data_IF_124128505829
#
_entry.id   IF_124128505829
#
_cell.length_a   1.000
_cell.length_b   1.000
_cell.length_c   1.000
_cell.angle_alpha   90.00
_cell.angle_beta   90.00
_cell.angle_gamma   90.00
#
_symmetry.space_group_name_H-M   'P 1'
#
loop_
_entity.id
_entity.type
_entity.pdbx_description
1 polymer ?
#
# COMPACT_ATOMS: atom_id res chain seq x y z
N UNK A 1 -21.65 -30.20 -5.62
CA UNK A 1 -21.71 -29.14 -4.80
C UNK A 1 -20.30 -28.00 -4.60
N UNK A 2 -20.11 -27.25 -4.55
CA UNK A 2 -18.92 -26.51 -4.38
C UNK A 2 -19.11 -25.84 -3.21
N UNK A 3 -18.33 -26.33 -2.31
CA UNK A 3 -18.11 -26.17 -0.49
C UNK A 3 -18.26 -24.69 -0.75
N UNK A 4 -18.72 -23.91 0.22
CA UNK A 4 -18.45 -22.47 0.70
C UNK A 4 -17.44 -22.41 1.24
N UNK A 5 -16.61 -20.70 1.78
CA UNK A 5 -15.72 -20.34 1.40
C UNK A 5 -15.45 -20.87 3.47
N UNK A 6 -14.42 -20.93 4.16
CA UNK A 6 -14.55 -21.25 5.03
C UNK A 6 -14.72 -19.45 5.95
N UNK A 7 -15.59 -19.17 6.75
CA UNK A 7 -16.05 -18.10 7.76
C UNK A 7 -15.07 -17.46 7.56
N UNK A 8 -13.40 -17.82 8.27
CA UNK A 8 -12.39 -17.26 8.56
C UNK A 8 -11.51 -16.27 7.26
N UNK A 9 -11.93 -17.09 5.68
CA UNK A 9 -10.95 -16.83 5.21
C UNK A 9 -12.11 -15.68 4.32
N UNK A 10 -13.20 -15.17 4.36
CA UNK A 10 -14.48 -14.26 4.18
C UNK A 10 -13.94 -13.59 4.58
N UNK A 11 -13.45 -13.17 6.21
CA UNK A 11 -13.24 -12.16 7.32
C UNK A 11 -12.32 -11.84 6.74
N UNK A 12 -11.08 -12.22 6.65
CA UNK A 12 -10.03 -12.02 6.59
C UNK A 12 -9.78 -11.07 4.70
N UNK A 13 -10.36 -12.08 3.87
CA UNK A 13 -10.84 -10.72 2.65
C UNK A 13 -11.36 -9.96 2.66
N UNK A 14 -12.46 -9.54 3.64
CA UNK A 14 -13.08 -8.63 3.54
C UNK A 14 -12.42 -7.62 4.33
N UNK A 15 -11.69 -8.11 5.34
CA UNK A 15 -10.72 -6.73 6.47
C UNK A 15 -9.24 -6.93 4.93
N UNK A 16 -9.06 -7.74 4.59
CA UNK A 16 -8.14 -7.59 3.34
C UNK A 16 -8.25 -6.48 2.26
N UNK A 17 -9.72 -6.24 1.84
CA UNK A 17 -10.50 -5.44 1.00
C UNK A 17 -9.82 -3.80 1.25
N UNK A 18 -9.90 -3.48 2.54
CA UNK A 18 -9.82 -2.36 2.85
C UNK A 18 -8.65 -1.66 2.74
N UNK A 19 -7.67 -2.25 2.56
CA UNK A 19 -5.95 -1.97 2.23
C UNK A 19 -6.11 -0.55 1.36
N UNK A 20 -5.23 0.36 2.41
CA UNK A 20 -5.09 1.57 1.54
C UNK A 20 -6.30 2.64 1.86
N UNK A 21 -7.55 2.39 2.54
CA UNK A 21 -8.63 2.74 2.92
C UNK A 21 -7.93 3.80 4.01
N UNK A 22 -8.17 5.08 3.78
CA UNK A 22 -7.68 6.52 4.85
C UNK A 22 -9.39 7.20 5.12
N UNK A 23 -9.02 7.36 6.82
CA UNK A 23 -10.48 8.22 7.37
C UNK A 23 -10.01 9.31 6.86
N UNK A 24 -10.97 10.44 7.36
CA UNK A 24 -11.28 11.88 7.23
C UNK A 24 -10.18 12.81 7.65
N UNK A 25 -10.43 13.70 6.94
CA UNK A 25 -9.55 14.53 7.38
C UNK A 25 -10.37 16.07 7.93
N UNK A 26 -9.55 16.66 9.00
CA UNK A 26 -10.36 17.68 9.53
C UNK A 26 -9.77 19.38 8.45
N UNK A 27 -10.06 20.21 8.59
CA UNK A 27 -10.21 21.74 8.25
C UNK A 27 -8.47 21.87 7.70
N UNK A 28 -7.70 21.55 8.79
CA UNK A 28 -6.35 21.61 8.93
C UNK A 28 -5.89 20.70 7.49
N UNK A 29 -6.30 19.44 7.07
CA UNK A 29 -5.78 18.56 6.73
C UNK A 29 -4.80 17.48 7.54
N UNK A 30 -5.08 17.20 8.91
CA UNK A 30 -4.56 16.53 9.75
C UNK A 30 -5.82 15.33 9.76
N UNK A 31 -5.42 14.17 10.12
CA UNK A 31 -6.58 12.82 10.22
C UNK A 31 -6.99 13.17 11.28
N UNK A 32 -8.28 12.35 11.36
CA UNK A 32 -9.12 13.04 12.21
C UNK A 32 -9.56 11.63 13.39
N UNK A 33 -9.51 10.52 12.74
CA UNK A 33 -10.02 9.11 13.22
C UNK A 33 -11.95 9.17 12.43
N UNK A 34 -12.58 10.20 11.75
CA UNK A 34 -13.60 9.84 11.27
C UNK A 34 -13.46 8.95 9.54
N UNK A 35 -14.44 7.55 9.83
CA UNK A 35 -14.08 6.87 9.19
C UNK A 35 -15.21 6.17 9.06
N UNK A 36 -15.80 5.29 8.36
CA UNK A 36 -16.85 4.48 7.42
C UNK A 36 -17.41 3.32 8.56
N UNK A 37 -16.33 2.86 9.20
CA UNK A 37 -16.49 1.30 10.11
C UNK A 37 -17.09 1.79 11.42
N UNK A 38 -17.37 2.52 12.36
CA UNK A 38 -17.82 3.01 13.35
C UNK A 38 -19.19 3.22 13.09
N UNK A 39 -20.01 4.00 12.33
CA UNK A 39 -21.60 4.19 12.19
C UNK A 39 -22.02 2.75 11.68
N UNK A 40 -20.77 1.88 10.85
CA UNK A 40 -21.56 1.02 10.23
C UNK A 40 -21.55 -0.73 11.35
N UNK A 41 -21.29 -0.46 12.50
CA UNK A 41 -21.17 -1.03 13.83
C UNK A 41 -22.36 -0.34 14.87
N UNK A 42 -23.69 -1.55 15.20
CA UNK A 42 -24.38 -1.32 15.35
C UNK A 42 -23.73 -1.33 17.20
N UNK A 43 -23.87 0.21 17.75
CA UNK A 43 -23.71 0.32 19.16
C UNK A 43 -22.10 0.55 19.23
N UNK A 44 -21.51 1.23 18.21
CA UNK A 44 -20.41 2.20 17.98
C UNK A 44 -20.44 3.04 17.38
N UNK A 45 -20.94 3.60 17.37
CA UNK A 45 -21.59 5.02 16.52
C UNK A 45 -20.52 6.19 17.10
N UNK A 46 -21.12 5.81 18.55
CA UNK A 46 -20.42 6.69 19.26
C UNK A 46 -18.54 7.03 19.57
N UNK A 47 -18.19 5.87 19.04
CA UNK A 47 -16.40 5.55 18.60
C UNK A 47 -16.18 6.57 17.18
N UNK A 48 -17.04 7.14 16.53
CA UNK A 48 -16.32 8.69 15.42
C UNK A 48 -15.42 8.91 16.20
N UNK A 49 -14.46 8.77 15.24
CA UNK A 49 -13.51 10.52 15.64
C UNK A 49 -12.57 9.84 16.99
N UNK A 50 -12.43 8.82 17.12
CA UNK A 50 -11.66 7.76 18.19
C UNK A 50 -10.91 6.69 17.20
N UNK A 51 -9.54 6.71 17.94
CA UNK A 51 -8.89 5.71 17.53
C UNK A 51 -9.64 3.99 17.57
N UNK A 52 -9.51 3.78 15.82
CA UNK A 52 -10.45 2.81 15.57
C UNK A 52 -10.05 1.18 15.15
N UNK A 53 -8.49 1.13 15.30
CA UNK A 53 -8.25 -0.23 14.93
C UNK A 53 -9.16 -1.52 15.39
N UNK A 54 -9.69 -1.61 17.20
CA UNK A 54 -10.74 -2.20 17.31
C UNK A 54 -11.83 -2.52 16.58
N UNK A 55 -12.42 -1.31 16.08
CA UNK A 55 -13.81 -0.81 15.59
C UNK A 55 -14.15 -1.05 14.30
N UNK A 56 -12.77 -1.25 13.80
CA UNK A 56 -12.52 -1.84 12.52
C UNK A 56 -12.45 -3.41 11.87
N UNK A 57 -12.24 -4.12 13.34
CA UNK A 57 -11.98 -5.81 13.28
C UNK A 57 -13.85 -5.78 13.84
N UNK A 58 -14.29 -5.05 14.76
CA UNK A 58 -15.85 -5.13 14.99
C UNK A 58 -16.39 -5.16 13.85
N UNK A 59 -16.19 -4.31 13.34
CA UNK A 59 -16.80 -4.44 11.50
C UNK A 59 -16.19 -5.43 10.88
N UNK A 60 -15.50 -5.82 10.78
CA UNK A 60 -15.33 -6.83 9.69
C UNK A 60 -16.25 -8.36 10.04
N UNK A 61 -16.61 -8.13 11.67
CA UNK A 61 -17.00 -9.55 12.38
C UNK A 61 -18.94 -9.21 11.74
N UNK A 62 -18.88 -8.04 12.01
CA UNK A 62 -20.60 -7.48 11.53
C UNK A 62 -21.11 -7.60 10.36
N UNK A 63 -20.09 -7.51 9.13
CA UNK A 63 -20.18 -7.64 7.90
C UNK A 63 -19.59 -9.09 7.45
N UNK A 64 -19.28 -10.24 8.04
CA UNK A 64 -18.84 -11.35 7.94
C UNK A 64 -20.60 -12.17 8.62
N UNK A 65 -20.86 -13.13 7.80
CA UNK A 65 -21.59 -13.99 7.97
C UNK A 65 -21.27 -15.01 9.34
N UNK A 66 -22.02 -14.98 10.48
CA UNK A 66 -21.52 -15.72 11.52
C UNK A 66 -20.18 -15.33 12.38
N UNK A 67 -19.96 -14.16 12.05
CA UNK A 67 -18.56 -13.44 12.45
C UNK A 67 -19.24 -12.63 14.50
N UNK A 68 -20.29 -12.50 13.93
CA UNK A 68 -20.76 -10.93 15.02
C UNK A 68 -20.36 -12.01 16.54
N UNK A 69 -21.33 -13.08 16.22
CA UNK A 69 -21.01 -13.24 17.73
C UNK A 69 -20.00 -14.56 18.16
N UNK A 70 -18.70 -14.42 17.08
CA UNK A 70 -17.23 -15.09 17.66
C UNK A 70 -16.52 -14.02 17.62
N UNK A 71 -16.69 -12.66 17.89
CA UNK A 71 -15.98 -11.85 17.90
C UNK A 71 -16.23 -10.48 19.32
N UNK A 72 -15.11 -10.01 19.64
CA UNK A 72 -15.95 -9.04 20.64
C UNK A 72 -16.11 -7.47 19.64
N UNK A 73 -17.63 -7.45 19.48
CA UNK A 73 -17.93 -6.13 19.20
C UNK A 73 -17.82 -4.72 20.05
N UNK A 74 -16.60 -4.07 20.20
CA UNK A 74 -16.01 -3.08 21.09
C UNK A 74 -15.26 -2.14 20.28
N UNK A 75 -14.98 -1.19 20.71
CA UNK A 75 -14.04 -0.12 20.19
C UNK A 75 -12.56 -0.35 20.79
N UNK A 76 -12.46 -1.33 21.96
CA UNK A 76 -11.67 -0.77 23.11
C UNK A 76 -10.70 -2.24 22.55
N UNK A 77 -9.72 -2.08 22.54
CA UNK A 77 -8.38 -3.44 23.06
C UNK A 77 -8.68 -3.88 23.96
N UNK A 78 -8.37 -3.23 25.07
CA UNK A 78 -8.72 -4.05 26.60
C UNK A 78 -9.64 -4.51 26.71
N UNK A 79 -10.82 -4.07 26.41
CA UNK A 79 -12.04 -4.78 26.70
C UNK A 79 -12.14 -6.24 25.43
N UNK A 80 -11.56 -6.00 24.80
CA UNK A 80 -11.15 -7.13 23.63
C UNK A 80 -10.74 -8.37 24.33
N UNK A 81 -9.80 -8.14 24.76
CA UNK A 81 -8.75 -8.98 25.60
C UNK A 81 -9.64 -9.65 26.84
N UNK A 82 -9.87 -8.56 27.63
CA UNK A 82 -10.69 -9.31 28.81
C UNK A 82 -11.74 -10.15 28.15
N UNK A 83 -12.80 -10.02 26.98
CA UNK A 83 -13.71 -10.70 26.42
C UNK A 83 -12.79 -11.90 25.96
N UNK A 84 -11.98 -11.99 25.36
CA UNK A 84 -11.58 -13.33 25.01
C UNK A 84 -11.22 -14.50 26.07
N UNK A 85 -10.48 -13.92 27.39
CA UNK A 85 -9.88 -14.16 28.13
C UNK A 85 -10.89 -14.92 29.39
N UNK A 86 -12.10 -14.02 29.47
CA UNK A 86 -12.76 -14.69 30.18
C UNK A 86 -13.73 -15.47 29.61
N UNK A 87 -13.52 -15.78 28.14
CA UNK A 87 -14.82 -16.76 27.14
C UNK A 87 -13.24 -18.87 27.11
N UNK A 88 -11.98 -18.14 27.70
CA UNK A 88 -10.62 -18.92 27.90
C UNK A 88 -10.54 -18.93 26.36
N UNK A 89 -10.17 -17.96 25.90
CA UNK A 89 -10.14 -18.15 24.36
C UNK A 89 -9.18 -17.43 23.56
N UNK A 90 -7.87 -17.35 24.55
CA UNK A 90 -6.48 -16.52 24.54
C UNK A 90 -6.00 -17.38 24.41
N UNK A 91 -4.75 -16.96 23.62
CA UNK A 91 -3.14 -17.80 23.30
C UNK A 91 -1.99 -16.59 23.18
N UNK A 92 -0.57 -17.28 23.35
CA UNK A 92 0.51 -16.24 23.65
C UNK A 92 0.76 -16.65 21.87
N UNK A 93 0.16 -17.72 21.15
CA UNK A 93 0.56 -18.27 19.53
C UNK A 93 -0.19 -17.49 18.48
N UNK A 94 0.50 -17.50 17.67
CA UNK A 94 -0.65 -16.84 16.32
C UNK A 94 -1.59 -17.85 16.08
N UNK A 95 -2.68 -17.11 15.60
CA UNK A 95 -4.00 -17.79 15.29
C UNK A 95 -4.37 -16.96 14.14
N UNK A 96 -4.66 -18.28 12.80
CA UNK A 96 -4.91 -17.99 11.54
C UNK A 96 -6.69 -17.08 11.46
N UNK A 97 -6.69 -15.75 11.25
CA UNK A 97 -7.92 -14.91 11.22
C UNK A 97 -8.05 -14.75 12.53
N UNK A 98 -7.34 -14.77 13.43
CA UNK A 98 -7.99 -14.31 14.55
C UNK A 98 -7.15 -12.97 14.77
N UNK A 99 -7.44 -12.25 15.98
CA UNK A 99 -6.82 -10.64 16.26
C UNK A 99 -5.63 -11.42 17.59
N UNK A 100 -4.54 -10.09 16.77
CA UNK A 100 -3.32 -10.00 17.93
C UNK A 100 -3.32 -8.74 18.53
N UNK A 101 -3.13 -8.57 19.98
CA UNK A 101 -3.30 -7.64 20.49
C UNK A 101 -1.68 -7.11 20.91
N UNK A 102 -1.20 -6.07 20.70
CA UNK A 102 -0.15 -4.94 21.30
C UNK A 102 -0.51 -3.85 22.59
N UNK A 103 1.02 -3.98 23.08
CA UNK A 103 0.98 -3.26 24.65
C UNK A 103 1.12 -4.13 25.46
N UNK A 104 1.79 -3.35 26.99
CA UNK A 104 2.06 -4.50 28.20
C UNK A 104 1.29 -5.48 28.71
N UNK A 105 -0.18 -5.19 28.32
CA UNK A 105 -1.56 -5.81 28.20
C UNK A 105 -2.75 -6.22 27.20
N UNK A 106 -1.55 -5.75 25.93
CA UNK A 106 -2.70 -5.66 24.77
C UNK A 106 -3.96 -4.66 24.50
N UNK A 107 -3.36 -3.98 25.39
CA UNK A 107 -4.37 -2.53 25.33
C UNK A 107 -4.59 -1.40 24.27
N UNK A 108 -3.31 -1.71 23.40
CA UNK A 108 -3.11 -0.06 22.40
C UNK A 108 -3.24 -0.43 21.58
N UNK A 109 -3.48 -1.38 20.73
CA UNK A 109 -3.58 -1.66 19.37
C UNK A 109 -3.73 -3.26 19.13
N UNK A 110 -4.72 -3.63 17.84
CA UNK A 110 -5.05 -5.01 17.01
C UNK A 110 -5.55 -4.64 15.78
N UNK A 111 -5.05 -6.21 15.74
CA UNK A 111 -5.35 -6.39 14.09
C UNK A 111 -5.09 -7.89 13.59
N UNK A 112 -5.74 -8.21 12.13
CA UNK A 112 -5.83 -9.55 12.17
C UNK A 112 -5.00 -10.21 11.43
N UNK A 113 -4.38 -11.58 11.91
CA UNK A 113 -3.78 -12.03 11.45
C UNK A 113 -3.91 -13.07 10.17
N UNK A 114 -2.97 -12.43 9.38
CA UNK A 114 -3.78 -13.04 7.42
C UNK A 114 -2.63 -14.26 6.75
N UNK A 115 -1.28 -14.02 7.70
CA UNK A 115 -0.64 -15.29 7.97
C UNK A 115 0.37 -15.28 8.93
N UNK A 116 0.92 -16.76 9.21
CA UNK A 116 2.36 -16.78 9.82
C UNK A 116 3.32 -17.77 9.61
N UNK A 117 4.29 -17.91 9.99
CA UNK A 117 5.50 -18.37 9.93
C UNK A 117 5.91 -18.48 11.01
N UNK A 118 7.39 -19.40 11.04
CA UNK A 118 7.79 -19.54 12.10
C UNK A 118 8.36 -18.16 12.79
N UNK A 119 8.87 -17.29 12.75
CA UNK A 119 8.97 -16.13 12.88
C UNK A 119 8.27 -15.11 13.05
N UNK A 120 7.48 -14.95 11.90
CA UNK A 120 6.66 -13.54 11.38
C UNK A 120 5.32 -13.66 11.43
N UNK A 121 4.49 -12.96 11.77
CA UNK A 121 3.02 -12.79 11.62
C UNK A 121 2.85 -11.68 10.09
N UNK A 122 1.97 -12.15 9.50
CA UNK A 122 1.54 -10.54 8.53
C UNK A 122 -0.04 -10.70 9.01
N UNK A 123 0.19 -9.19 8.68
CA UNK A 123 -1.43 -8.96 9.59
C UNK A 123 -1.85 -8.07 8.90
N UNK A 124 -3.91 -7.60 8.98
CA UNK A 124 -4.12 -6.81 8.49
C UNK A 124 -4.88 -5.66 9.46
N UNK A 125 -4.20 -4.25 9.83
CA UNK A 125 -4.66 -3.69 11.02
C UNK A 125 -5.35 -2.27 10.29
N UNK A 126 -6.51 -2.13 10.81
CA UNK A 126 -7.19 -0.56 10.60
C UNK A 126 -6.29 0.33 11.99
N UNK A 127 -6.31 1.63 11.43
CA UNK A 127 -5.81 2.56 12.24
C UNK A 127 -4.39 2.69 12.49
N UNK A 128 -3.67 2.47 11.64
CA UNK A 128 -2.58 2.55 11.50
C UNK A 128 -1.71 3.34 10.54
N UNK A 129 -0.63 3.57 10.18
CA UNK A 129 0.54 4.36 9.49
C UNK A 129 1.69 3.83 9.23
N UNK A 130 2.40 4.78 7.95
CA UNK A 130 2.94 3.41 7.32
C UNK A 130 4.28 3.60 8.11
N UNK A 131 4.40 4.00 8.99
CA UNK A 131 5.76 4.53 10.06
C UNK A 131 5.32 4.08 11.38
N UNK A 132 4.51 3.38 11.84
CA UNK A 132 4.33 2.10 12.83
C UNK A 132 3.58 3.01 14.07
N UNK A 133 3.29 4.42 14.33
CA UNK A 133 2.82 5.25 15.65
C UNK A 133 1.49 4.76 14.91
N UNK A 134 1.11 4.91 16.79
CA UNK A 134 -0.09 4.92 17.34
C UNK A 134 -1.54 5.59 17.25
N UNK A 135 -1.04 6.92 16.40
CA UNK A 135 -2.21 7.61 15.62
C UNK A 135 -2.07 7.34 14.58
N UNK A 136 -2.97 6.16 13.62
CA UNK A 136 -3.10 5.88 12.31
C UNK A 136 -3.85 6.26 11.04
N UNK A 137 -3.70 6.21 10.30
CA UNK A 137 -4.47 6.84 9.18
C UNK A 137 -5.56 6.06 8.16
N UNK A 138 -5.13 4.78 8.31
CA UNK A 138 -5.65 4.01 7.14
C UNK A 138 -5.49 2.30 7.74
N UNK A 139 -5.94 1.92 6.47
CA UNK A 139 -5.62 0.16 6.78
C UNK A 139 -4.77 0.03 6.43
N UNK A 140 -3.94 -0.96 6.55
CA UNK A 140 -2.68 -1.62 6.40
C UNK A 140 -2.16 -3.37 6.14
N UNK A 141 -1.88 -3.69 4.98
CA UNK A 141 -0.80 -4.59 5.67
C UNK A 141 0.58 -4.50 6.36
N UNK A 142 0.77 -5.17 7.55
CA UNK A 142 1.99 -5.44 8.15
C UNK A 142 2.68 -6.68 8.43
N UNK A 143 3.66 -6.59 8.64
CA UNK A 143 4.76 -7.87 9.05
C UNK A 143 5.20 -7.30 11.18
N UNK A 144 5.26 -8.68 11.60
CA UNK A 144 5.15 -8.30 12.59
C UNK A 144 6.33 -9.37 13.19
N UNK A 145 7.08 -9.57 13.91
CA UNK A 145 8.07 -10.73 14.77
C UNK A 145 6.58 -11.17 15.42
N UNK A 146 7.03 -12.91 15.90
CA UNK A 146 6.58 -13.81 16.77
C UNK A 146 6.80 -13.17 18.02
N UNK A 147 8.15 -13.05 17.93
CA UNK A 147 8.89 -13.13 19.62
C UNK A 147 9.89 -11.72 20.08
N UNK A 148 10.00 -11.42 20.87
CA UNK A 148 10.88 -9.94 21.25
C UNK A 148 10.34 -8.41 20.92
N UNK A 149 11.07 -7.83 21.38
CA UNK A 149 10.31 -6.45 21.17
C UNK A 149 9.95 -5.93 19.73
N UNK A 150 8.51 -5.97 20.35
CA UNK A 150 7.13 -5.37 18.88
C UNK A 150 6.22 -6.31 19.18
N UNK A 151 6.97 -7.91 19.54
CA UNK A 151 5.68 -9.03 18.67
C UNK A 151 4.38 -8.83 19.78
N UNK A 152 3.08 -8.95 19.48
CA UNK A 152 1.79 -8.99 20.16
C UNK A 152 2.30 -9.70 21.51
N UNK A 153 1.18 -9.36 22.46
CA UNK A 153 0.88 -9.30 23.55
C UNK A 153 0.38 -11.14 24.02
N UNK A 154 -0.67 -11.34 22.32
CA UNK A 154 -1.07 -12.19 22.57
C UNK A 154 -2.20 -12.01 21.56
N UNK A 155 -3.38 -13.17 21.38
CA UNK A 155 -4.06 -13.55 20.12
C UNK A 155 -5.84 -14.00 20.96
N UNK A 156 -6.09 -13.49 20.67
CA UNK A 156 -7.90 -13.94 20.73
C UNK A 156 -7.62 -15.30 19.79
N UNK A 157 -8.32 -15.93 20.58
CA UNK A 157 -8.73 -17.58 19.46
C UNK A 157 -10.14 -17.05 19.01
N UNK A 158 -10.51 -16.89 17.51
CA UNK A 158 -11.89 -17.57 17.43
C UNK A 158 -12.54 -18.42 16.84
N UNK A 159 -14.21 -18.28 17.08
CA UNK A 159 -14.34 -19.92 17.09
C UNK A 159 -15.26 -20.50 15.66
N UNK A 160 -14.35 -20.56 15.06
CA UNK A 160 -14.33 -20.80 13.71
C UNK A 160 -15.44 -22.35 13.24
N UNK A 161 -16.25 -22.38 12.79
CA UNK A 161 -17.22 -23.56 12.41
C UNK A 161 -15.92 -24.31 11.87
N UNK A 162 -15.24 -23.96 11.09
CA UNK A 162 -14.27 -25.10 10.13
C UNK A 162 -12.51 -25.10 10.92
N UNK A 163 -13.08 -24.80 12.33
CA UNK A 163 -12.19 -25.36 13.47
C UNK A 163 -10.82 -24.08 13.39
N UNK A 164 -9.96 -24.05 14.69
CA UNK A 164 -9.03 -23.38 14.97
C UNK A 164 -7.89 -23.73 14.41
N UNK A 165 -6.83 -22.86 13.89
CA UNK A 165 -5.77 -23.27 13.16
C UNK A 165 -4.84 -22.27 13.31
N UNK A 166 -4.06 -22.66 14.28
CA UNK A 166 -2.97 -21.89 15.00
C UNK A 166 -1.12 -22.51 15.59
N UNK A 167 -0.56 -22.07 15.62
CA UNK A 167 0.57 -22.62 15.79
C UNK A 167 0.89 -23.24 17.21
N UNK A 168 0.03 -22.54 17.96
CA UNK A 168 0.45 -23.22 19.58
C UNK A 168 -0.57 -24.77 19.69
N UNK A 169 0.89 -25.43 20.30
CA UNK A 169 0.59 -27.02 20.34
C UNK A 169 -0.97 -27.25 21.02
N UNK A 170 -1.67 -26.47 22.03
CA UNK A 170 -2.76 -27.07 22.57
C UNK A 170 -3.69 -26.96 21.50
N UNK A 171 -3.69 -26.39 20.33
CA UNK A 171 -4.74 -25.68 19.52
C UNK A 171 -4.19 -26.29 18.36
N UNK A 172 -3.41 -27.67 17.74
CA UNK A 172 -2.92 -28.20 16.91
C UNK A 172 -1.45 -28.14 16.46
N UNK A 173 -0.65 -27.14 16.87
CA UNK A 173 0.75 -26.51 16.63
C UNK A 173 1.18 -26.25 15.16
N UNK A 174 0.20 -25.69 14.20
CA UNK A 174 0.11 -25.87 12.56
C UNK A 174 1.43 -24.95 13.19
N UNK A 175 3.13 -24.88 12.00
CA UNK A 175 3.90 -24.08 12.28
C UNK A 175 3.64 -22.71 11.25
N UNK A 176 3.61 -22.79 10.11
CA UNK A 176 2.48 -22.09 9.17
C UNK A 176 1.33 -21.75 8.89
N UNK A 177 0.61 -20.84 8.80
CA UNK A 177 -0.35 -20.81 7.83
C UNK A 177 -1.12 -19.67 7.21
N UNK A 178 -1.34 -19.16 5.86
CA UNK A 178 -1.88 -18.28 5.55
C UNK A 178 -3.27 -18.85 4.65
N UNK A 179 -4.09 -17.53 5.02
CA UNK A 179 -5.43 -17.31 4.63
C UNK A 179 -5.74 -17.56 2.98
N UNK A 180 -6.69 -18.61 2.45
CA UNK A 180 -6.85 -18.95 1.05
C UNK A 180 -7.62 -17.87 0.79
N UNK A 181 -7.51 -17.17 -0.68
CA UNK A 181 -8.89 -16.59 -1.44
C UNK A 181 -9.67 -18.32 -2.04
N UNK A 182 -11.16 -17.19 -1.56
CA UNK A 182 -11.97 -18.34 -2.19
C UNK A 182 -12.05 -19.08 -3.92
N UNK A 183 -11.22 -20.25 -3.61
CA UNK A 183 -11.52 -20.87 -5.20
C UNK A 183 -12.04 -22.24 -4.95
N UNK A 184 -13.23 -22.89 -5.35
CA UNK A 184 -13.36 -24.17 -5.37
C UNK A 184 -12.31 -25.47 -5.24
N UNK A 185 -12.55 -26.47 -4.22
CA UNK A 185 -12.27 -27.31 -3.63
C UNK A 185 -12.02 -28.83 -5.02
N UNK A 186 -10.28 -28.81 -4.02
CA UNK A 186 -10.00 -29.72 -5.12
C UNK A 186 -9.38 -31.07 -4.17
N UNK A 187 -9.53 -32.01 -4.46
CA UNK A 187 -9.22 -33.10 -3.70
C UNK A 187 -7.34 -33.68 -3.90
N UNK A 188 -6.73 -34.12 -3.16
CA UNK A 188 -5.29 -33.74 -3.11
C UNK A 188 -4.87 -34.60 -4.35
N UNK A 189 -4.17 -33.57 -5.23
CA UNK A 189 -3.04 -33.70 -6.15
C UNK A 189 -1.86 -32.93 -6.38
N UNK A 190 -0.72 -32.99 -7.10
CA UNK A 190 0.74 -34.13 -7.02
C UNK A 190 1.59 -32.56 -6.32
N UNK A 191 2.85 -32.74 -6.31
CA UNK A 191 3.37 -32.15 -5.63
C UNK A 191 3.52 -30.81 -6.76
N UNK A 192 3.76 -29.30 -5.69
CA UNK A 192 3.61 -28.12 -6.68
C UNK A 192 4.89 -27.95 -8.11
N UNK A 193 4.07 -27.65 -9.19
CA UNK A 193 5.15 -27.03 -9.91
C UNK A 193 5.74 -25.94 -9.83
N UNK A 194 7.12 -25.63 -10.76
CA UNK A 194 7.72 -24.44 -10.76
C UNK A 194 7.19 -23.67 -10.37
N UNK A 195 7.39 -21.94 -9.59
CA UNK A 195 7.26 -21.34 -9.70
C UNK A 195 7.47 -20.42 -11.22
N UNK A 196 6.06 -19.90 -11.73
CA UNK A 196 6.48 -18.80 -12.52
C UNK A 196 7.69 -18.37 -13.32
N UNK A 197 8.64 -18.45 -13.72
CA UNK A 197 10.54 -18.32 -13.96
C UNK A 197 10.15 -16.66 -13.84
N UNK A 198 10.70 -15.83 -13.38
CA UNK A 198 10.72 -14.42 -13.38
C UNK A 198 11.00 -13.76 -14.87
N UNK A 199 10.44 -12.88 -15.01
CA UNK A 199 10.49 -12.24 -16.55
C UNK A 199 11.65 -11.91 -16.52
N UNK A 200 12.50 -12.42 -17.86
CA UNK A 200 14.02 -12.32 -17.72
C UNK A 200 13.97 -11.31 -19.32
N UNK A 201 13.21 -10.58 -19.79
CA UNK A 201 13.14 -9.50 -20.79
C UNK A 201 13.60 -8.23 -20.09
N UNK A 202 13.76 -7.24 -21.34
CA UNK A 202 14.10 -6.15 -20.82
C UNK A 202 12.95 -5.00 -21.89
N UNK A 203 12.75 -3.67 -21.36
CA UNK A 203 11.64 -2.77 -22.04
C UNK A 203 12.95 -1.54 -22.07
N UNK A 204 12.44 0.03 -22.84
CA UNK A 204 12.98 0.75 -22.67
C UNK A 204 12.07 1.66 -22.40
N UNK A 205 12.52 2.44 -21.55
CA UNK A 205 11.47 3.48 -20.52
C UNK A 205 12.16 4.75 -20.88
N UNK A 206 11.62 5.89 -21.64
CA UNK A 206 12.35 6.94 -22.00
C UNK A 206 13.95 6.95 -21.95
N UNK A 207 14.40 5.99 -22.99
CA UNK A 207 15.59 5.74 -23.48
C UNK A 207 16.80 4.97 -22.62
N UNK A 208 16.22 4.57 -21.31
CA UNK A 208 17.03 4.21 -20.23
C UNK A 208 16.18 2.46 -20.53
N UNK A 209 17.35 1.39 -20.15
CA UNK A 209 16.83 -0.15 -19.89
C UNK A 209 16.45 -0.53 -18.58
N UNK A 210 15.10 -1.36 -18.74
CA UNK A 210 14.40 -1.81 -17.52
C UNK A 210 14.31 -3.29 -17.83
N UNK A 211 13.94 -3.66 -16.99
CA UNK A 211 14.24 -5.55 -16.80
C UNK A 211 15.37 -6.09 -16.89
N UNK A 212 15.31 -8.00 -16.74
CA UNK A 212 16.43 -7.75 -16.05
C UNK A 212 17.79 -8.02 -17.29
N UNK A 213 18.81 -7.80 -16.36
CA UNK A 213 20.35 -7.60 -17.26
C UNK A 213 19.95 -6.06 -17.61
N UNK A 214 19.25 -5.53 -17.32
CA UNK A 214 19.37 -3.93 -17.30
C UNK A 214 20.43 -3.51 -16.39
N UNK A 215 21.31 -2.28 -16.50
CA UNK A 215 22.54 -1.86 -15.84
C UNK A 215 22.32 -0.44 -15.80
N UNK A 216 22.39 0.25 -14.60
CA UNK A 216 22.39 1.76 -14.13
C UNK A 216 22.16 2.21 -13.24
N UNK A 217 22.09 3.48 -12.47
CA UNK A 217 21.36 4.16 -11.40
C UNK A 217 20.00 4.28 -11.35
N UNK A 218 19.44 4.02 -12.86
CA UNK A 218 17.66 4.09 -12.55
C UNK A 218 17.48 2.66 -12.26
N UNK A 219 18.43 1.60 -12.10
CA UNK A 219 17.77 0.22 -11.31
C UNK A 219 17.97 0.24 -10.04
N UNK A 220 18.90 1.03 -9.84
CA UNK A 220 18.83 1.07 -7.75
C UNK A 220 17.53 2.49 -7.82
N UNK A 221 17.66 3.30 -8.43
CA UNK A 221 16.68 4.06 -7.96
C UNK A 221 15.19 3.28 -8.16
N UNK A 222 14.80 2.48 -9.24
CA UNK A 222 13.61 1.49 -8.93
C UNK A 222 13.55 0.73 -7.50
N UNK A 223 14.89 -0.03 -7.41
CA UNK A 223 15.15 -0.77 -6.36
C UNK A 223 15.16 -0.07 -4.78
N UNK A 224 15.57 0.87 -4.76
CA UNK A 224 15.84 1.84 -3.52
C UNK A 224 14.11 2.56 -3.49
N UNK A 225 13.12 2.63 -4.48
CA UNK A 225 11.73 3.00 -4.50
C UNK A 225 11.19 1.72 -4.04
N UNK A 226 10.81 0.46 -4.80
CA UNK A 226 10.24 -0.40 -3.99
C UNK A 226 10.50 -0.74 -2.80
N UNK A 227 11.80 -0.76 -2.12
CA UNK A 227 12.08 -1.16 -0.72
C UNK A 227 11.07 0.12 0.27
N UNK A 228 11.42 1.40 -0.57
CA UNK A 228 10.52 2.56 0.50
C UNK A 228 9.13 2.73 0.23
N UNK A 229 8.16 1.32 -0.87
CA UNK A 229 7.09 1.54 -0.55
C UNK A 229 6.77 -0.09 -0.47
N UNK A 230 7.73 -0.72 0.21
CA UNK A 230 7.55 -1.98 1.11
C UNK A 230 8.00 -3.32 0.34
N UNK A 231 8.54 -2.67 -1.22
CA UNK A 231 8.57 -4.40 -1.91
C UNK A 231 9.89 -4.55 -1.90
N UNK A 232 10.55 -4.92 -0.99
CA UNK A 232 11.97 -5.60 -0.69
C UNK A 232 12.58 -6.92 -0.80
N UNK A 233 11.32 -7.47 -0.79
CA UNK A 233 11.47 -9.51 0.17
C UNK A 233 12.17 -9.84 -0.43
N UNK A 234 12.78 -9.71 -1.78
CA UNK A 234 13.52 -10.39 -2.75
C UNK A 234 15.44 -10.22 -2.68
N UNK A 235 15.22 -8.89 -2.19
CA UNK A 235 16.41 -8.78 -2.09
C UNK A 235 17.35 -9.33 -0.51
N UNK A 236 18.65 -9.92 -0.98
CA UNK A 236 19.09 -10.63 0.18
C UNK A 236 20.50 -9.66 0.51
N UNK A 237 20.84 -8.73 -0.17
CA UNK A 237 21.72 -7.09 0.14
C UNK A 237 20.94 -6.27 -0.88
N UNK A 238 20.68 -5.08 -0.20
CA UNK A 238 20.16 -4.31 -0.78
C UNK A 238 19.71 -3.69 -2.29
N UNK A 239 19.10 -3.41 -2.59
CA UNK A 239 19.04 -2.48 -4.25
C UNK A 239 20.26 -2.52 -4.41
N UNK A 240 20.84 -2.52 -6.40
CA UNK A 240 22.12 -1.94 -6.74
C UNK A 240 21.58 -1.63 -8.20
N UNK A 241 22.95 -1.64 -8.98
CA UNK A 241 22.80 -0.69 -10.44
C UNK A 241 22.72 -2.24 -11.50
N UNK A 242 22.25 -3.21 -10.64
CA UNK A 242 22.17 -4.47 -12.13
C UNK A 242 20.50 -4.72 -11.67
N UNK A 243 20.21 -5.47 -12.29
CA UNK A 243 19.10 -5.61 -12.49
C UNK A 243 18.78 -7.14 -12.50
N UNK A 244 17.98 -8.07 -11.43
CA UNK A 244 18.18 -9.31 -10.82
C UNK A 244 17.11 -9.82 -11.38
N UNK A 245 16.71 -11.29 -10.52
CA UNK A 245 15.41 -11.85 -10.63
C UNK A 245 14.90 -11.25 -9.24
N UNK A 246 15.85 -10.25 -8.39
CA UNK A 246 15.35 -9.79 -7.42
C UNK A 246 14.28 -8.69 -7.57
N UNK A 247 14.66 -7.79 -8.38
CA UNK A 247 14.13 -6.99 -8.84
C UNK A 247 12.66 -7.00 -9.49
N UNK A 248 12.71 -8.09 -10.39
CA UNK A 248 11.76 -8.50 -11.29
C UNK A 248 10.67 -9.39 -10.07
N UNK A 249 11.14 -9.70 -9.29
CA UNK A 249 10.25 -10.19 -8.08
C UNK A 249 9.36 -9.39 -7.70
N UNK A 250 10.21 -8.23 -7.25
CA UNK A 250 10.05 -7.25 -6.22
C UNK A 250 8.91 -6.12 -6.73
N UNK A 251 9.13 -6.08 -8.29
CA UNK A 251 8.27 -5.48 -9.09
C UNK A 251 7.61 -5.87 -9.70
N UNK A 252 7.03 -7.17 -9.73
CA UNK A 252 5.99 -7.82 -10.03
C UNK A 252 4.84 -7.88 -8.67
N UNK A 253 5.68 -8.13 -7.84
CA UNK A 253 4.87 -7.93 -6.30
C UNK A 253 3.93 -6.38 -6.43
N UNK A 254 4.94 -5.35 -6.89
CA UNK A 254 4.81 -4.12 -6.60
C UNK A 254 3.30 -3.80 -8.06
N UNK A 255 3.62 -4.80 -9.27
CA UNK A 255 2.49 -4.18 -10.26
C UNK A 255 1.26 -4.89 -9.65
N UNK A 256 1.46 -6.04 -8.96
CA UNK A 256 0.19 -6.93 -8.59
C UNK A 256 -0.79 -5.92 -7.30
N UNK A 257 0.29 -5.15 -6.28
CA UNK A 257 -0.67 -4.15 -5.58
C UNK A 257 -1.31 -3.09 -6.10
N UNK A 258 -0.80 -2.62 -7.33
CA UNK A 258 -1.34 -1.86 -8.46
C UNK A 258 -2.58 -2.24 -8.81
N UNK A 259 -2.93 -3.79 -8.75
CA UNK A 259 -4.18 -4.45 -9.74
C UNK A 259 -3.98 -4.98 -10.84
N UNK A 260 -2.49 -4.85 -11.42
CA UNK A 260 -2.48 -5.20 -12.51
C UNK A 260 -2.25 -6.63 -12.26
N UNK A 261 -2.50 -7.45 -13.38
CA UNK A 261 -2.33 -8.98 -13.84
C UNK A 261 -1.64 -10.15 -14.98
N UNK A 262 -1.66 -10.74 -14.77
CA UNK A 262 -1.10 -11.72 -16.06
C UNK A 262 0.11 -11.06 -16.63
N UNK A 263 0.01 -10.50 -17.86
CA UNK A 263 1.49 -10.39 -18.47
C UNK A 263 1.90 -8.86 -17.94
N UNK A 264 0.89 -7.95 -17.59
CA UNK A 264 0.69 -6.98 -16.81
C UNK A 264 1.45 -6.32 -15.40
N UNK A 265 1.58 -7.62 -14.55
CA UNK A 265 2.23 -8.16 -13.68
C UNK A 265 3.45 -8.93 -13.59
N UNK A 266 4.00 -8.97 -14.70
CA UNK A 266 5.12 -10.08 -15.06
C UNK A 266 6.78 -9.28 -14.07
N UNK A 267 7.06 -8.39 -14.04
CA UNK A 267 8.19 -7.66 -12.90
C UNK A 267 8.63 -7.03 -13.87
N UNK A 268 8.39 -6.73 -14.98
CA UNK A 268 9.04 -5.75 -15.86
C UNK A 268 8.14 -4.90 -15.98
N UNK A 269 9.10 -2.92 -15.88
CA UNK A 269 8.29 -2.17 -15.61
C UNK A 269 7.76 -1.53 -16.91
N UNK A 270 6.13 -1.27 -16.96
CA UNK A 270 5.86 -0.36 -17.62
C UNK A 270 5.91 1.14 -17.47
N UNK A 271 5.46 2.24 -18.55
CA UNK A 271 5.75 3.40 -18.15
C UNK A 271 4.49 4.19 -16.77
N UNK A 272 3.43 3.94 -16.87
CA UNK A 272 2.63 3.79 -15.72
C UNK A 272 2.95 3.40 -14.22
N UNK A 273 3.23 1.82 -14.51
CA UNK A 273 3.62 1.56 -12.84
C UNK A 273 5.33 2.16 -12.84
N UNK A 274 5.82 2.29 -13.64
CA UNK A 274 7.16 2.96 -12.69
C UNK A 274 6.72 4.34 -12.90
N UNK A 275 6.20 5.33 -13.61
CA UNK A 275 5.68 6.76 -12.69
C UNK A 275 5.10 6.42 -11.71
N UNK A 276 4.39 5.43 -11.18
CA UNK A 276 3.67 5.70 -9.91
C UNK A 276 4.56 5.03 -8.96
N UNK A 277 5.52 4.38 -8.91
CA UNK A 277 6.73 3.79 -8.15
C UNK A 277 7.66 4.56 -7.64
N UNK A 278 7.93 5.83 -8.79
CA UNK A 278 9.09 6.78 -8.41
C UNK A 278 8.68 8.12 -8.52
N UNK A 279 7.80 8.39 -9.20
CA UNK A 279 6.86 9.90 -9.20
C UNK A 279 7.38 10.79 -10.31
N UNK A 280 8.56 10.12 -11.01
CA UNK A 280 9.36 11.10 -11.84
C UNK A 280 9.70 9.72 -13.06
N UNK A 281 9.72 9.44 -14.27
CA UNK A 281 10.43 8.72 -14.96
C UNK A 281 12.15 9.09 -15.48
N UNK A 282 13.14 7.86 -14.79
CA UNK A 282 14.35 8.41 -15.30
C UNK A 282 14.66 8.19 -16.33
N UNK A 283 15.46 8.62 -16.78
CA UNK A 283 16.02 8.84 -18.32
C UNK A 283 15.64 10.36 -18.47
N UNK A 284 16.57 10.94 -19.24
CA UNK A 284 16.90 12.51 -19.80
C UNK A 284 15.06 13.02 -19.90
N UNK A 285 15.21 14.24 -19.56
CA UNK A 285 13.73 15.24 -19.51
C UNK A 285 12.88 14.88 -20.75
N UNK A 286 11.71 14.10 -20.19
CA UNK A 286 10.75 13.81 -21.40
C UNK A 286 10.75 14.31 -22.47
N UNK A 287 10.33 13.59 -23.23
CA UNK A 287 10.19 14.31 -24.98
C UNK A 287 9.14 15.51 -24.68
N UNK A 288 9.84 16.65 -25.25
CA UNK A 288 8.51 17.52 -25.15
C UNK A 288 7.59 17.30 -26.23
N UNK A 289 6.39 17.78 -25.60
CA UNK A 289 4.77 16.91 -25.87
C UNK A 289 4.26 17.46 -27.29
N UNK A 290 5.10 18.72 -27.94
CA UNK A 290 4.64 19.73 -29.05
C UNK A 290 4.07 21.17 -28.07
N UNK A 291 4.40 22.18 -28.93
CA UNK A 291 4.08 23.60 -28.26
C UNK A 291 2.04 23.94 -28.02
N UNK A 292 1.89 22.53 -29.21
CA UNK A 292 0.30 23.09 -29.25
C UNK A 292 -0.30 22.14 -27.85
N UNK A 293 0.35 21.73 -27.04
CA UNK A 293 0.09 20.94 -25.84
C UNK A 293 -0.07 21.76 -24.39
N UNK A 294 0.62 23.33 -24.86
CA UNK A 294 0.26 24.29 -23.97
C UNK A 294 -0.16 25.71 -24.33
N UNK A 295 -0.42 26.92 -23.55
CA UNK A 295 -1.41 27.73 -24.34
C UNK A 295 -2.95 28.13 -24.09
N UNK A 296 -3.81 29.27 -24.08
CA UNK A 296 -5.28 29.27 -24.06
C UNK A 296 -6.02 28.46 -24.38
N UNK A 297 -7.08 27.43 -23.71
CA UNK A 297 -7.72 26.61 -23.89
C UNK A 297 -7.26 24.82 -23.93
N UNK A 298 -5.90 24.92 -23.69
CA UNK A 298 -5.60 22.92 -23.23
C UNK A 298 -5.95 22.97 -22.02
N UNK A 299 -5.92 21.87 -21.99
CA UNK A 299 -6.18 20.76 -21.06
C UNK A 299 -5.84 19.14 -20.81
N UNK A 300 -5.05 18.91 -20.47
CA UNK A 300 -4.11 17.88 -20.67
C UNK A 300 -3.17 17.53 -19.67
N UNK A 301 -2.40 16.44 -19.21
CA UNK A 301 -2.02 15.92 -18.40
C UNK A 301 -0.25 16.99 -18.57
N UNK A 302 -0.17 17.06 -19.67
CA UNK A 302 1.51 17.83 -19.96
C UNK A 302 1.28 19.37 -19.12
N UNK A 303 0.10 20.16 -19.53
CA UNK A 303 0.05 21.19 -18.38
C UNK A 303 0.14 21.10 -17.21
N UNK A 304 -0.53 19.94 -16.18
CA UNK A 304 -0.30 19.46 -14.96
C UNK A 304 1.16 18.84 -14.81
N UNK A 305 1.87 18.22 -15.42
CA UNK A 305 2.94 17.88 -15.19
C UNK A 305 3.98 18.97 -15.16
N UNK A 306 3.81 20.54 -16.17
CA UNK A 306 4.25 21.39 -16.26
C UNK A 306 4.50 22.09 -14.86
N UNK A 307 3.37 22.19 -14.77
CA UNK A 307 2.89 23.14 -13.53
C UNK A 307 3.25 22.65 -12.20
N UNK A 308 3.44 20.93 -11.63
CA UNK A 308 3.85 20.66 -10.81
C UNK A 308 5.51 20.82 -10.77
N UNK A 309 5.99 20.38 -12.08
CA UNK A 309 7.13 20.38 -11.91
C UNK A 309 7.95 21.61 -12.09
N UNK A 310 7.19 23.20 -12.35
CA UNK A 310 7.80 24.71 -11.51
C UNK A 310 7.42 24.71 -10.17
N UNK A 311 6.57 23.97 -9.49
CA UNK A 311 6.55 24.26 -8.32
C UNK A 311 7.32 23.81 -6.95
N UNK A 312 7.79 22.53 -8.05
CA UNK A 312 9.00 21.49 -7.28
C UNK A 312 10.50 21.91 -7.52
N UNK A 313 10.42 22.89 -8.37
CA UNK A 313 11.75 24.19 -8.48
C UNK A 313 11.41 25.15 -7.93
N UNK A 314 10.37 25.63 -7.48
CA UNK A 314 10.38 26.75 -6.47
C UNK A 314 9.57 28.23 -7.73
N UNK A 315 9.08 27.99 -8.83
CA UNK A 315 8.61 28.60 -9.18
C UNK A 315 7.26 28.79 -9.58
N UNK A 316 6.61 28.33 -8.46
CA UNK A 316 5.11 28.06 -8.40
C UNK A 316 4.31 29.41 -7.86
N UNK A 317 5.19 30.65 -7.62
CA UNK A 317 4.56 31.39 -7.13
C UNK A 317 3.70 32.12 -7.84
N UNK A 318 3.36 32.18 -8.92
CA UNK A 318 2.17 32.55 -9.67
C UNK A 318 0.47 31.78 -9.24
N UNK A 319 0.79 30.57 -8.66
CA UNK A 319 -0.61 29.41 -8.17
C UNK A 319 -1.03 30.06 -6.80
N UNK A 320 -2.21 30.19 -6.80
CA UNK A 320 -2.59 30.40 -5.71
C UNK A 320 -3.60 29.45 -5.19
N UNK A 321 -4.59 28.29 -5.79
CA UNK A 321 -4.39 27.27 -5.53
C UNK A 321 -3.94 25.58 -5.66
N UNK A 322 -2.77 25.90 -6.73
CA UNK A 322 -2.11 25.12 -7.70
C UNK A 322 -1.91 24.41 -8.54
N UNK A 323 -1.16 23.94 -9.07
CA UNK A 323 -0.92 23.64 -10.85
C UNK A 323 -2.38 22.59 -10.66
N UNK A 324 -2.72 22.53 -12.38
CA UNK A 324 -4.05 21.61 -12.48
C UNK A 324 -3.72 21.49 -14.02
N UNK A 325 -4.62 20.35 -14.82
CA UNK A 325 -4.34 20.11 -15.83
C UNK A 325 -5.06 21.23 -16.83
N UNK A 326 -6.03 22.21 -16.61
CA UNK A 326 -6.05 23.17 -17.71
C UNK A 326 -4.76 23.78 -17.38
N UNK A 327 -4.73 24.93 -18.07
CA UNK A 327 -4.15 25.61 -18.90
C UNK A 327 -4.60 27.66 -18.25
N UNK A 328 -3.68 27.90 -17.92
CA UNK A 328 -4.19 29.26 -17.26
C UNK A 328 -2.92 30.58 -17.27
N UNK A 329 -3.25 31.49 -16.67
CA UNK A 329 -2.43 32.50 -16.59
C UNK A 329 -1.19 32.32 -15.40
N UNK A 330 -1.63 31.80 -15.02
CA UNK A 330 -0.68 31.24 -13.54
C UNK A 330 0.30 30.59 -13.89
N UNK A 331 0.28 29.21 -14.83
CA UNK A 331 1.40 28.46 -15.39
C UNK A 331 2.14 29.01 -16.55
N UNK A 332 1.60 29.85 -17.55
CA UNK A 332 2.24 31.43 -18.53
C UNK A 332 3.13 32.22 -17.40
N UNK A 333 2.79 32.79 -16.15
CA UNK A 333 3.73 33.57 -15.94
C UNK A 333 4.70 32.32 -14.89
N UNK A 334 4.33 31.47 -14.29
CA UNK A 334 5.83 30.23 -13.55
C UNK A 334 6.08 29.69 -14.71
N UNK A 335 6.06 29.68 -15.85
CA UNK A 335 7.33 29.19 -16.77
C UNK A 335 7.90 30.57 -17.58
N UNK A 336 7.26 31.82 -17.59
CA UNK A 336 8.13 32.93 -17.63
C UNK A 336 8.83 33.30 -16.49
N UNK A 337 8.69 33.07 -15.38
CA UNK A 337 9.63 32.99 -13.82
C UNK A 337 10.85 32.09 -14.24
N UNK A 338 10.48 31.08 -14.28
CA UNK A 338 11.57 29.63 -15.09
C UNK A 338 12.56 30.19 -15.99
N UNK A 339 11.84 31.17 -16.86
CA UNK A 339 12.86 31.11 -18.34
C UNK A 339 13.70 32.34 -18.06
N UNK A 340 13.03 33.29 -16.98
CA UNK A 340 14.02 34.58 -16.48
C UNK A 340 14.98 33.93 -15.49
N UNK A 341 14.56 33.13 -14.80
CA UNK A 341 15.62 32.85 -14.26
C UNK A 341 16.63 31.76 -14.43
N UNK A 342 16.67 31.18 -16.09
CA UNK A 342 17.34 30.77 -16.98
C UNK A 342 18.49 31.66 -17.41
N UNK A 343 18.36 32.99 -17.17
CA UNK A 343 18.94 34.28 -17.98
C UNK A 343 18.72 34.23 -19.41
N UNK A 344 17.17 34.05 -19.43
CA UNK A 344 16.86 34.72 -20.59
C UNK A 344 15.69 35.83 -20.98
N UNK A 345 15.86 36.34 -22.36
CA UNK A 345 15.44 37.50 -21.66
C UNK A 345 13.64 38.04 -23.15
N UNK A 346 13.57 38.83 -23.33
CA UNK A 346 12.54 39.31 -24.34
C UNK A 346 11.69 38.34 -24.79
N UNK A 347 11.47 38.12 -26.12
CA UNK A 347 10.82 36.98 -26.75
C UNK A 347 11.11 35.73 -26.30
N UNK A 348 12.41 35.26 -25.44
CA UNK A 348 13.23 33.96 -25.10
C UNK A 348 12.36 33.67 -23.92
N UNK A 349 11.72 34.62 -23.23
CA UNK A 349 11.17 34.39 -21.67
C UNK A 349 9.70 34.73 -21.54
N UNK A 350 9.08 34.17 -23.00
CA UNK A 350 7.65 34.50 -23.63
C UNK A 350 6.53 34.19 -22.27
N UNK A 351 6.86 32.94 -21.47
CA UNK A 351 5.90 31.67 -20.57
C UNK A 351 5.30 31.05 -21.57
N UNK A 352 6.08 30.58 -22.36
CA UNK A 352 5.45 29.35 -23.51
C UNK A 352 6.74 28.15 -23.48
N UNK A 353 6.48 27.09 -23.21
CA UNK A 353 7.61 26.37 -22.96
C UNK A 353 7.45 25.72 -24.55
N UNK A 354 9.33 25.77 -24.55
CA UNK A 354 9.29 24.91 -25.58
C UNK A 354 10.42 23.73 -25.77
N UNK A 355 11.00 23.34 -26.19
CA UNK A 355 11.84 21.74 -26.10
C UNK A 355 13.13 22.32 -25.06
N UNK A 356 13.54 23.43 -25.25
CA UNK A 356 14.92 24.07 -24.33
C UNK A 356 13.76 24.60 -22.52
N UNK A 357 13.03 24.82 -22.95
CA UNK A 357 12.47 24.89 -21.72
C UNK A 357 11.71 23.97 -20.76
N UNK A 358 11.71 23.10 -21.60
CA UNK A 358 10.80 21.55 -21.30
C UNK A 358 12.44 21.04 -20.36
N UNK A 359 13.13 20.63 -21.67
CA UNK A 359 14.74 20.09 -21.11
C UNK A 359 15.55 20.76 -19.78
N UNK A 360 15.23 21.89 -19.22
CA UNK A 360 16.03 22.82 -18.17
C UNK A 360 15.06 22.50 -16.98
N UNK A 361 13.37 22.47 -17.25
CA UNK A 361 12.68 22.43 -16.41
C UNK A 361 12.72 20.34 -16.06
N UNK A 362 12.72 20.07 -16.58
CA UNK A 362 12.74 18.12 -16.34
C UNK A 362 14.46 17.53 -15.94
N UNK A 363 15.54 18.56 -16.10
CA UNK A 363 17.01 18.33 -15.80
C UNK A 363 17.34 17.91 -14.29
#
# INVERSE_FOLDING_TARGET
MCQEAPVRDEFVALLTSEEGYHEGRDSGGSWNNVQKFSPAVPGLEWSQGQAWCATFTAWGATQTEGMAERWPLTASCATAVDWWQQQGRWTEYPVLGGPFYLGSHGQDHVGVVVAYDQDTIWTIEGNTNSGGSPQGDGVYARQRPRQGPGSPYGYGVPDYPEGTVSADPALGGVPSARVGTPSASVEPAPAPAPDPTPARYQTTINGLAYGYGAQGPQVTAVGEALVSHGFGSYYQVGPGPDWTDADTGNYADYQRSLGYGGADADGVPGEASLRELIGYLPGGAPAFPGRECFGPGQNNDYVRQLGEQLVAKGYGGAYRIGPGPQWSEADRRAVQAFQQAQGWTGADADGYPGPETWRRLFA
#
